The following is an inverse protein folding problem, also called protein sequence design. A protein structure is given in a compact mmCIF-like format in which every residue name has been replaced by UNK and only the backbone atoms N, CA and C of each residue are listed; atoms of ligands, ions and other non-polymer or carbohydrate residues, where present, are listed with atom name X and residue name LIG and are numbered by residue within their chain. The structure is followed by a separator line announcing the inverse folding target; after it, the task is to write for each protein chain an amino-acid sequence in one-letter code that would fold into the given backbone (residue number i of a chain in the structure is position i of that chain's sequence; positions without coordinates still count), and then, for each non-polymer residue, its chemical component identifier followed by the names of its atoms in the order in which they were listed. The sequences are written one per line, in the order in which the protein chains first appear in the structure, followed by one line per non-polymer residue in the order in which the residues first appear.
data_IF_235737941482
#
_entry.id   IF_235737941482
#
_cell.length_a   1.000
_cell.length_b   1.000
_cell.length_c   1.000
_cell.angle_alpha   90.00
_cell.angle_beta   90.00
_cell.angle_gamma   90.00
#
_symmetry.space_group_name_H-M   'P 1'
#
loop_
_entity.id
_entity.type
_entity.pdbx_description
1 polymer ?
#
# COMPACT_ATOMS: atom_id res chain seq x y z
N UNK A 1 34.54 -13.83 29.28
CA UNK A 1 34.27 -12.61 28.22
C UNK A 1 34.03 -13.21 26.50
N UNK A 2 33.11 -13.38 26.12
CA UNK A 2 33.16 -13.40 24.45
C UNK A 2 32.65 -12.50 24.38
N UNK A 3 32.90 -11.41 23.44
CA UNK A 3 31.84 -10.42 23.06
C UNK A 3 31.44 -11.18 22.14
N UNK A 4 30.11 -11.03 22.36
CA UNK A 4 28.91 -11.19 21.01
C UNK A 4 28.90 -10.51 19.61
N UNK A 5 29.43 -11.17 18.84
CA UNK A 5 29.49 -10.28 17.76
C UNK A 5 27.95 -10.38 17.13
N UNK A 6 26.96 -9.19 17.23
CA UNK A 6 25.61 -9.04 16.88
C UNK A 6 25.76 -9.10 14.96
N UNK A 7 26.24 -10.12 14.71
CA UNK A 7 25.83 -10.48 13.25
C UNK A 7 24.54 -9.83 12.91
N UNK A 8 25.00 -8.04 12.08
CA UNK A 8 24.72 -7.62 11.65
C UNK A 8 24.12 -8.67 10.23
N UNK A 9 22.54 -9.42 10.08
CA UNK A 9 22.17 -10.09 9.01
C UNK A 9 22.20 -8.62 8.05
N UNK A 10 22.57 -8.69 7.11
CA UNK A 10 22.59 -8.42 5.84
C UNK A 10 21.38 -8.74 5.28
N UNK A 11 20.19 -8.32 5.81
CA UNK A 11 18.98 -9.05 5.02
C UNK A 11 18.78 -8.14 3.47
N UNK A 12 18.98 -8.96 2.86
CA UNK A 12 19.04 -8.54 1.24
C UNK A 12 17.65 -7.57 1.07
N UNK A 13 18.10 -5.95 0.83
CA UNK A 13 16.80 -5.21 1.35
C UNK A 13 16.02 -5.80 0.03
N UNK A 14 15.19 -6.95 -0.11
CA UNK A 14 14.05 -6.60 -0.82
C UNK A 14 13.43 -5.26 -1.58
N UNK A 15 13.49 -4.71 -2.85
CA UNK A 15 13.16 -3.59 -2.94
C UNK A 15 11.80 -3.26 -2.50
N UNK A 16 11.57 -2.56 -1.47
CA UNK A 16 10.33 -2.12 -1.11
C UNK A 16 9.83 -1.11 -1.91
N UNK A 17 8.92 -1.33 -2.09
CA UNK A 17 7.85 -0.06 -2.63
C UNK A 17 6.94 0.49 -1.26
N UNK A 18 6.91 2.14 -1.41
CA UNK A 18 6.25 2.72 -0.27
C UNK A 18 5.13 3.33 -0.80
N UNK A 19 3.85 3.00 -0.73
CA UNK A 19 2.41 3.59 -1.44
C UNK A 19 1.54 4.30 -0.33
N UNK A 20 1.36 5.44 -0.64
CA UNK A 20 0.46 6.17 0.16
C UNK A 20 -0.79 6.34 -0.07
N UNK A 21 -1.94 5.95 0.59
CA UNK A 21 -3.01 5.26 0.15
C UNK A 21 -3.75 6.64 0.70
N UNK A 22 -4.66 7.34 0.14
CA UNK A 22 -5.44 8.24 0.11
C UNK A 22 -6.87 8.36 -0.09
N UNK A 23 -8.02 8.51 1.19
CA UNK A 23 -9.02 8.34 0.97
C UNK A 23 -9.90 9.48 0.57
N UNK A 24 -11.43 9.06 0.21
CA UNK A 24 -11.81 10.60 0.00
C UNK A 24 -12.27 12.06 1.01
N UNK A 25 -12.22 11.38 1.76
CA UNK A 25 -11.78 12.79 3.01
C UNK A 25 -10.51 13.48 3.62
N UNK A 26 -9.49 12.83 2.39
CA UNK A 26 -8.57 13.38 2.59
C UNK A 26 -7.23 12.76 3.55
N UNK A 27 -7.51 11.78 4.38
CA UNK A 27 -6.72 11.19 4.95
C UNK A 27 -5.80 9.97 4.30
N UNK A 28 -4.52 9.66 4.93
CA UNK A 28 -3.44 9.27 4.30
C UNK A 28 -2.94 8.14 5.22
N UNK A 29 -2.76 6.61 4.97
CA UNK A 29 -1.82 5.76 5.23
C UNK A 29 -1.19 5.45 4.00
N UNK A 30 0.13 5.27 4.67
CA UNK A 30 1.37 4.56 3.96
C UNK A 30 1.59 3.42 4.53
N UNK A 31 1.93 2.57 3.36
CA UNK A 31 2.43 1.04 3.70
C UNK A 31 3.46 0.59 2.76
N UNK A 32 4.39 -0.42 3.02
CA UNK A 32 5.10 -0.79 2.47
C UNK A 32 4.76 -1.83 1.74
N UNK A 33 5.27 -2.67 0.30
CA UNK A 33 4.84 -3.82 -0.33
C UNK A 33 5.76 -4.61 -0.74
N UNK A 34 6.20 -5.54 -1.04
CA UNK A 34 7.23 -6.09 -2.22
C UNK A 34 6.76 -5.77 -3.96
N UNK A 35 7.72 -5.57 -4.87
CA UNK A 35 7.26 -5.03 -6.02
C UNK A 35 6.57 -6.39 -6.90
N UNK A 36 6.69 -7.16 -6.79
CA UNK A 36 5.99 -8.58 -7.04
C UNK A 36 4.76 -8.69 -6.66
N UNK A 37 4.33 -8.12 -5.44
CA UNK A 37 3.15 -7.99 -5.04
C UNK A 37 1.93 -7.82 -5.84
N UNK A 38 1.24 -8.31 -5.86
CA UNK A 38 -0.04 -7.74 -7.07
C UNK A 38 -1.44 -7.07 -6.37
N UNK A 39 -1.52 -5.95 -7.09
CA UNK A 39 -2.84 -5.12 -6.67
C UNK A 39 -4.01 -5.62 -6.14
N UNK A 40 -4.36 -7.03 -6.29
CA UNK A 40 -5.07 -7.79 -5.68
C UNK A 40 -4.86 -7.82 -4.17
N UNK A 41 -3.58 -8.62 -4.42
CA UNK A 41 -3.00 -8.62 -2.81
C UNK A 41 -3.24 -6.83 -1.71
N UNK A 42 -2.26 -6.64 -2.75
CA UNK A 42 -2.38 -5.05 -1.72
C UNK A 42 -3.67 -4.67 -1.50
N UNK A 43 -4.87 -4.37 -2.43
CA UNK A 43 -6.18 -4.38 -1.82
C UNK A 43 -6.68 -4.92 -0.44
N UNK A 44 -6.29 -6.22 -0.47
CA UNK A 44 -6.86 -7.10 1.00
C UNK A 44 -5.88 -6.85 1.82
N UNK A 45 -4.54 -6.07 1.77
CA UNK A 45 -3.69 -6.00 3.02
C UNK A 45 -4.34 -4.51 3.22
N UNK A 46 -4.67 -3.44 2.61
CA UNK A 46 -5.03 -2.58 2.90
C UNK A 46 -6.64 -2.54 3.32
N UNK A 47 -7.55 -3.30 2.71
CA UNK A 47 -8.65 -3.54 3.71
C UNK A 47 -8.85 -3.87 5.29
N UNK A 48 -7.49 -5.44 4.92
CA UNK A 48 -7.21 -5.93 6.10
C UNK A 48 -6.77 -4.89 7.62
N UNK A 49 -6.18 -4.33 7.36
CA UNK A 49 -5.14 -2.98 8.05
C UNK A 49 -5.77 -1.79 7.80
N UNK A 50 -7.04 -1.54 7.61
CA UNK A 50 -8.00 -0.30 7.15
C UNK A 50 -8.18 -0.09 8.42
N UNK A 51 -8.09 1.21 8.97
CA UNK A 51 -8.24 1.97 10.35
C UNK A 51 -9.21 2.11 10.68
N UNK A 52 -9.42 1.16 12.08
CA UNK A 52 -11.02 1.46 12.78
C UNK A 52 -10.82 2.29 13.77
N UNK A 53 -11.26 3.71 13.78
CA UNK A 53 -11.25 4.61 14.76
C UNK A 53 -11.00 5.89 13.75
N UNK A 54 -11.10 7.02 14.61
CA UNK A 54 -11.04 8.30 13.70
C UNK A 54 -12.33 8.58 12.55
N UNK A 55 -13.21 8.19 12.24
CA UNK A 55 -14.19 8.22 11.46
C UNK A 55 -13.68 7.46 10.44
N UNK A 56 -12.75 6.50 9.79
CA UNK A 56 -12.23 5.84 8.56
C UNK A 56 -14.15 4.48 8.42
N UNK A 57 -14.19 4.20 9.62
CA UNK A 57 -15.01 2.87 9.30
C UNK A 57 -15.94 3.12 8.36
N UNK A 58 -16.63 4.82 8.08
CA UNK A 58 -17.51 5.10 7.03
C UNK A 58 -17.26 4.79 5.64
N UNK A 59 -16.04 5.02 5.97
CA UNK A 59 -14.81 5.12 4.85
C UNK A 59 -15.06 3.77 3.60
N UNK A 60 -14.57 2.60 4.74
CA UNK A 60 -13.92 1.21 4.51
C UNK A 60 -14.77 0.79 3.68
N UNK A 61 -14.62 0.15 2.47
CA UNK A 61 -15.36 -0.18 1.43
C UNK A 61 -16.25 -1.74 2.11
N UNK A 62 -17.10 -2.31 1.68
CA UNK A 62 -17.35 -3.50 2.21
C UNK A 62 -16.68 -4.69 1.77
N UNK A 63 -16.25 -5.36 0.97
CA UNK A 63 -15.25 -5.88 0.29
C UNK A 63 -13.76 -5.10 -0.21
N UNK A 64 -12.67 -6.25 -0.14
CA UNK A 64 -11.37 -5.27 -0.89
C UNK A 64 -11.57 -5.22 -2.77
N UNK A 65 -12.71 -6.10 -3.09
CA UNK A 65 -12.97 -5.82 -4.59
C UNK A 65 -13.17 -4.43 -4.97
N UNK A 66 -14.17 -3.99 -4.28
CA UNK A 66 -14.56 -2.41 -4.02
C UNK A 66 -13.59 -0.91 -4.30
N UNK A 67 -12.34 -2.00 -3.33
CA UNK A 67 -11.24 -1.03 -3.66
C UNK A 67 -10.81 -0.80 -5.12
N UNK A 68 -10.66 0.74 -5.61
CA UNK A 68 -10.12 1.04 -7.16
C UNK A 68 -8.73 1.39 -6.67
N UNK A 69 -7.39 1.30 -7.10
CA UNK A 69 -6.41 1.93 -6.86
C UNK A 69 -6.27 2.64 -7.84
N UNK A 70 -5.74 4.19 -7.63
CA UNK A 70 -5.51 5.07 -9.00
C UNK A 70 -4.23 5.42 -8.75
N UNK A 71 -3.46 5.22 -10.02
CA UNK A 71 -2.57 5.63 -10.28
C UNK A 71 -2.01 6.44 -11.40
N UNK A 72 -1.78 7.62 -11.29
CA UNK A 72 -1.26 8.31 -12.96
C UNK A 72 -2.33 8.74 -13.50
N UNK A 73 -4.11 8.41 -13.18
CA UNK A 73 -4.73 8.80 -13.63
C UNK A 73 -5.09 7.19 -14.31
N UNK A 74 -4.87 6.07 -13.92
CA UNK A 74 -5.03 4.90 -14.39
C UNK A 74 -5.97 3.90 -13.29
N UNK A 75 -6.96 3.82 -13.41
CA UNK A 75 -6.95 2.14 -12.54
C UNK A 75 -6.29 1.01 -12.52
N UNK A 76 -5.47 0.48 -11.59
CA UNK A 76 -4.66 -0.73 -11.51
C UNK A 76 -5.86 -1.78 -11.90
N UNK A 77 -5.45 -2.99 -12.41
CA UNK A 77 -6.11 -4.18 -12.20
C UNK A 77 -5.66 -5.19 -11.16
N UNK A 78 -6.31 -6.14 -10.69
CA UNK A 78 -6.03 -6.67 -9.77
C UNK A 78 -4.78 -7.73 -9.72
N UNK A 79 -4.42 -8.19 -11.26
CA UNK A 79 -3.56 -9.17 -11.62
C UNK A 79 -2.27 -8.52 -12.28
N UNK A 80 -2.05 -6.90 -12.17
CA UNK A 80 -1.21 -5.89 -12.47
C UNK A 80 0.01 -6.14 -10.89
N UNK A 81 1.17 -6.11 -10.90
CA UNK A 81 2.10 -5.95 -9.65
C UNK A 81 2.40 -4.21 -9.31
N UNK A 82 2.98 -4.37 -8.31
CA UNK A 82 3.42 -3.36 -8.07
C UNK A 82 4.98 -2.93 -9.11
N UNK A 83 5.39 -3.43 -9.35
CA UNK A 83 7.06 -3.74 -9.97
C UNK A 83 6.63 -2.50 -11.51
N UNK A 84 7.14 -1.82 -11.45
CA UNK A 84 7.56 -1.03 -12.66
C UNK A 84 6.11 0.17 -12.49
N UNK A 85 5.34 -0.17 -11.55
CA UNK A 85 4.32 1.14 -11.69
C UNK A 85 4.66 2.18 -10.07
N UNK A 86 5.89 2.03 -9.31
CA UNK A 86 5.83 3.15 -8.82
C UNK A 86 7.59 2.81 -8.76
N UNK A 87 8.13 4.11 -7.96
CA UNK A 87 9.31 4.07 -7.37
C UNK A 87 9.89 3.17 -7.09
N UNK A 88 11.68 2.46 -6.80
CA UNK A 88 11.93 1.66 -5.44
C UNK A 88 12.36 2.35 -4.33
N UNK A 89 11.78 2.40 -2.96
CA UNK A 89 11.79 3.03 -1.85
C UNK A 89 13.25 3.72 -1.91
N UNK A 90 14.22 2.92 -2.25
CA UNK A 90 15.68 3.54 -2.08
C UNK A 90 16.06 5.48 -3.09
N UNK A 91 14.86 5.86 -3.47
CA UNK A 91 15.12 7.22 -4.46
C UNK A 91 13.94 8.05 -3.27
N UNK A 92 14.58 8.98 -2.46
CA UNK A 92 13.75 10.06 -1.22
C UNK A 92 12.34 9.76 -1.76
N UNK A 93 11.57 9.23 -0.84
CA UNK A 93 10.37 9.50 0.07
C UNK A 93 9.68 10.42 -0.60
N UNK A 94 9.05 9.93 -2.11
CA UNK A 94 7.71 10.69 -2.85
C UNK A 94 6.81 9.84 -2.61
N UNK A 95 5.55 9.97 -0.95
CA UNK A 95 4.58 8.88 -1.30
C UNK A 95 4.26 9.17 -2.50
N UNK A 96 3.56 7.77 -3.27
CA UNK A 96 3.07 7.39 -4.19
C UNK A 96 1.63 7.91 -3.89
N UNK A 97 0.95 8.63 -4.18
CA UNK A 97 -0.48 8.82 -4.17
C UNK A 97 -1.46 7.43 -4.24
N UNK A 98 -2.16 7.07 -3.89
CA UNK A 98 -3.16 5.98 -4.40
C UNK A 98 -4.60 6.59 -3.83
N UNK A 99 -5.59 7.04 -5.10
CA UNK A 99 -7.01 7.20 -4.75
C UNK A 99 -7.73 6.21 -4.23
N UNK A 100 -8.37 5.90 -3.19
CA UNK A 100 -8.94 4.55 -3.27
C UNK A 100 -10.77 5.65 -2.88
N UNK A 101 -11.47 4.98 -3.66
CA UNK A 101 -12.97 5.36 -3.40
C UNK A 101 -13.40 3.86 -3.16
N UNK A 102 -14.54 4.29 -2.56
CA UNK A 102 -15.94 3.36 -2.09
C UNK A 102 -17.05 4.30 -2.93
N UNK A 103 -17.11 3.18 -3.85
CA UNK A 103 -18.39 3.25 -5.07
C UNK A 103 -19.65 2.47 -3.83
N UNK A 104 -19.92 3.18 -2.96
CA UNK A 104 -21.69 2.46 -2.96
C UNK A 104 -22.54 3.30 -4.08
N UNK A 105 -22.43 2.28 -4.93
CA UNK A 105 -23.56 2.71 -5.86
C UNK A 105 -25.17 1.62 -5.20
N UNK A 106 -25.99 3.14 -4.33
CA UNK A 106 -27.10 2.35 -3.96
C UNK A 106 -28.37 2.46 -4.99
#
# INVERSE_FOLDING_TARGET
DIPVEEQTQEQTAMPIVSVCFLTISGKRKVMTFEPETTIGRVKELVWSSWPTGEGWDNERPPTPSHLRILHLGRILQDEDTLKGKFPPSAVRVIPTFVFVSSLQFS
#
